data_IF_828284313100
#
_entry.id   IF_828284313100
#
_cell.length_a   1.000
_cell.length_b   1.000
_cell.length_c   1.000
_cell.angle_alpha   90.00
_cell.angle_beta   90.00
_cell.angle_gamma   90.00
#
_symmetry.space_group_name_H-M   'P 1'
#
loop_
_entity.id
_entity.type
_entity.pdbx_description
1 polymer ?
#
# COMPACT_ATOMS: atom_id res chain seq x y z
N UNK A 1 -68.50 -55.91 59.57
CA UNK A 1 -68.53 -54.31 58.07
C UNK A 1 -68.01 -53.43 58.00
N UNK A 2 -68.25 -52.55 59.59
CA UNK A 2 -67.28 -51.48 60.01
C UNK A 2 -66.22 -50.77 59.63
N UNK A 3 -65.61 -51.85 60.66
CA UNK A 3 -64.32 -51.83 60.97
C UNK A 3 -63.28 -52.18 59.61
N UNK A 4 -63.83 -53.29 58.83
CA UNK A 4 -63.03 -53.12 57.80
C UNK A 4 -62.78 -52.11 56.29
N UNK A 5 -63.84 -51.36 56.44
CA UNK A 5 -63.83 -49.93 55.73
C UNK A 5 -62.75 -48.88 55.63
N UNK A 6 -63.28 -48.78 57.18
CA UNK A 6 -62.34 -47.86 58.27
C UNK A 6 -60.63 -48.09 57.84
N UNK A 7 -60.23 -49.48 58.08
CA UNK A 7 -58.80 -49.39 57.83
C UNK A 7 -58.21 -49.78 56.28
N UNK A 8 -59.11 -49.76 55.02
CA UNK A 8 -58.83 -49.61 53.72
C UNK A 8 -58.83 -47.81 53.55
N UNK A 9 -59.62 -47.39 54.04
CA UNK A 9 -59.61 -46.04 53.72
C UNK A 9 -58.31 -45.37 54.27
N UNK A 10 -57.85 -45.52 55.74
CA UNK A 10 -56.92 -44.96 56.23
C UNK A 10 -55.68 -45.46 55.35
N UNK A 11 -55.18 -46.91 55.04
CA UNK A 11 -54.13 -47.28 54.13
C UNK A 11 -54.35 -46.65 52.98
N UNK A 12 -55.54 -46.77 51.99
CA UNK A 12 -56.10 -45.84 50.68
C UNK A 12 -55.05 -44.19 51.32
N UNK A 13 -55.59 -43.29 52.25
CA UNK A 13 -55.10 -42.35 52.42
C UNK A 13 -53.98 -42.29 52.86
N UNK A 14 -53.03 -42.88 53.63
CA UNK A 14 -51.99 -43.04 53.93
C UNK A 14 -51.37 -43.03 52.39
N UNK A 15 -51.03 -44.47 51.45
CA UNK A 15 -51.11 -44.56 50.22
C UNK A 15 -50.67 -43.04 49.08
N UNK A 16 -51.97 -42.50 49.40
CA UNK A 16 -52.08 -41.18 48.64
C UNK A 16 -51.33 -40.10 48.82
N UNK A 17 -50.94 -40.13 50.09
CA UNK A 17 -50.03 -38.90 50.89
C UNK A 17 -48.79 -39.34 50.41
N UNK A 18 -47.84 -40.59 50.69
CA UNK A 18 -46.88 -40.90 49.96
C UNK A 18 -46.70 -40.56 48.79
N UNK A 19 -47.55 -41.23 47.89
CA UNK A 19 -47.44 -40.52 46.65
C UNK A 19 -47.27 -39.40 46.36
N UNK A 20 -48.43 -38.43 46.75
CA UNK A 20 -48.17 -37.39 46.41
C UNK A 20 -46.77 -36.73 47.03
N UNK A 21 -46.48 -36.83 47.94
CA UNK A 21 -44.91 -36.42 48.84
C UNK A 21 -43.66 -37.19 47.52
N UNK A 22 -44.06 -38.19 47.05
CA UNK A 22 -42.66 -38.65 46.05
C UNK A 22 -43.15 -38.03 44.94
N UNK A 23 -44.04 -37.89 44.46
CA UNK A 23 -44.25 -37.17 43.06
C UNK A 23 -43.98 -35.47 43.43
N UNK A 24 -44.39 -34.74 44.80
CA UNK A 24 -43.82 -33.46 44.88
C UNK A 24 -42.25 -33.64 44.78
N UNK A 25 -41.34 -34.38 45.12
CA UNK A 25 -39.96 -34.41 45.70
C UNK A 25 -39.25 -34.90 44.34
N UNK A 26 -40.18 -36.03 43.18
CA UNK A 26 -39.69 -35.73 42.11
C UNK A 26 -39.46 -34.82 41.26
N UNK A 27 -41.00 -33.78 41.49
CA UNK A 27 -41.12 -32.68 40.56
C UNK A 27 -39.94 -31.62 41.16
N UNK A 28 -39.55 -31.20 42.41
CA UNK A 28 -38.71 -30.50 42.94
C UNK A 28 -37.60 -30.98 42.29
N UNK A 29 -37.09 -32.01 42.18
CA UNK A 29 -35.56 -32.35 41.89
C UNK A 29 -35.69 -32.44 40.52
N UNK A 30 -36.80 -32.70 39.84
CA UNK A 30 -36.83 -31.89 38.25
C UNK A 30 -36.66 -30.92 38.20
N UNK A 31 -37.01 -30.00 38.86
CA UNK A 31 -37.20 -28.10 38.39
C UNK A 31 -35.67 -27.80 38.81
N UNK A 32 -35.10 -28.62 39.98
CA UNK A 32 -33.34 -28.12 40.00
C UNK A 32 -32.68 -28.78 38.79
N UNK A 33 -32.80 -29.46 37.97
CA UNK A 33 -31.96 -30.03 37.41
C UNK A 33 -32.30 -29.39 36.30
N UNK A 34 -33.53 -29.20 35.75
CA UNK A 34 -33.85 -28.36 34.91
C UNK A 34 -33.23 -26.72 34.95
N UNK A 35 -33.10 -26.26 36.07
CA UNK A 35 -32.35 -24.88 36.52
C UNK A 35 -31.05 -25.23 36.12
N UNK A 36 -30.20 -26.19 36.78
CA UNK A 36 -28.63 -26.45 36.59
C UNK A 36 -28.41 -26.60 35.13
N UNK A 37 -29.64 -27.04 34.27
CA UNK A 37 -28.59 -27.39 32.84
C UNK A 37 -28.83 -26.31 31.91
N UNK A 38 -29.86 -25.70 32.36
CA UNK A 38 -30.36 -23.80 31.96
C UNK A 38 -29.12 -22.98 32.22
N UNK A 39 -28.28 -22.96 33.16
CA UNK A 39 -27.78 -21.80 34.12
C UNK A 39 -26.11 -22.49 32.64
N UNK A 40 -26.25 -23.77 33.12
CA UNK A 40 -24.96 -24.33 31.99
C UNK A 40 -24.91 -23.81 31.02
N UNK A 41 -26.43 -24.38 30.24
CA UNK A 41 -26.35 -23.95 28.80
C UNK A 41 -26.36 -22.55 28.45
N UNK A 42 -26.78 -21.62 29.16
CA UNK A 42 -26.69 -20.20 29.36
C UNK A 42 -25.63 -19.78 29.32
N UNK A 43 -24.32 -20.36 30.46
CA UNK A 43 -22.82 -19.73 30.51
C UNK A 43 -22.35 -20.36 29.17
N UNK A 44 -22.45 -21.39 28.59
CA UNK A 44 -22.06 -22.07 27.50
C UNK A 44 -21.86 -21.22 26.27
N UNK A 45 -23.39 -20.72 26.21
CA UNK A 45 -23.67 -20.08 24.99
C UNK A 45 -22.89 -18.56 24.71
N UNK A 46 -23.02 -18.20 26.39
CA UNK A 46 -22.50 -16.52 26.63
C UNK A 46 -20.93 -16.60 26.15
N UNK A 47 -20.62 -17.78 26.57
CA UNK A 47 -18.94 -17.71 26.45
C UNK A 47 -19.21 -17.84 24.96
N UNK A 48 -19.73 -18.75 24.44
CA UNK A 48 -19.54 -19.18 22.48
C UNK A 48 -19.85 -18.33 21.75
N UNK A 49 -20.80 -17.58 22.13
CA UNK A 49 -20.75 -16.68 20.97
C UNK A 49 -21.43 -15.05 21.71
N UNK A 50 -21.82 -14.61 22.99
CA UNK A 50 -22.14 -13.16 23.21
C UNK A 50 -20.90 -12.53 23.72
N UNK A 51 -19.62 -13.42 24.06
CA UNK A 51 -18.41 -12.82 24.57
C UNK A 51 -17.66 -12.65 23.43
N UNK A 52 -17.45 -13.32 22.43
CA UNK A 52 -16.45 -12.83 20.79
C UNK A 52 -17.12 -11.82 20.68
N UNK A 53 -18.57 -12.18 20.02
CA UNK A 53 -19.36 -10.59 19.61
C UNK A 53 -18.92 -9.56 19.82
N UNK A 54 -19.28 -9.56 21.68
CA UNK A 54 -19.08 -8.46 22.27
C UNK A 54 -17.60 -7.84 21.98
N UNK A 55 -16.39 -8.83 22.31
CA UNK A 55 -15.33 -8.43 21.79
C UNK A 55 -15.03 -7.75 20.42
N UNK A 56 -15.66 -8.25 20.03
CA UNK A 56 -15.70 -7.49 18.28
C UNK A 56 -15.84 -6.18 18.41
N UNK A 57 -17.28 -5.93 18.74
CA UNK A 57 -17.71 -4.53 18.88
C UNK A 57 -16.74 -3.68 20.05
N UNK A 58 -16.72 -4.02 20.87
CA UNK A 58 -15.69 -3.02 21.50
C UNK A 58 -14.38 -2.74 20.73
N UNK A 59 -14.09 -3.40 20.09
CA UNK A 59 -12.59 -3.52 19.52
C UNK A 59 -12.78 -2.59 18.09
N UNK A 60 -14.18 -2.61 17.19
CA UNK A 60 -14.83 -1.70 16.81
C UNK A 60 -15.10 -0.51 17.18
N UNK A 61 -15.18 -0.21 17.73
CA UNK A 61 -15.59 1.01 18.98
C UNK A 61 -14.13 1.61 19.23
N UNK A 62 -13.17 0.96 20.01
CA UNK A 62 -11.96 1.41 19.76
C UNK A 62 -10.72 2.02 18.31
N UNK A 63 -11.22 1.42 17.87
CA UNK A 63 -10.78 1.90 16.25
C UNK A 63 -11.04 2.95 15.95
N UNK A 64 -12.87 2.78 16.08
CA UNK A 64 -13.62 4.07 15.80
C UNK A 64 -12.98 5.68 16.26
N UNK A 65 -12.79 5.10 17.51
CA UNK A 65 -12.67 6.39 18.59
C UNK A 65 -10.60 6.76 18.54
N UNK A 66 -10.48 6.33 17.41
CA UNK A 66 -8.48 6.27 17.07
C UNK A 66 -7.57 5.72 17.48
N UNK A 67 -8.13 4.40 18.37
CA UNK A 67 -7.14 3.30 18.86
C UNK A 67 -6.86 2.47 17.73
N UNK A 68 -5.82 2.56 16.45
CA UNK A 68 -5.80 1.76 15.31
C UNK A 68 -4.87 0.36 15.64
N UNK A 69 -4.78 0.45 17.10
CA UNK A 69 -3.70 -1.10 17.12
C UNK A 69 -5.19 -1.81 18.15
N UNK A 70 -5.54 -1.18 18.30
CA UNK A 70 -6.95 -2.84 18.76
C UNK A 70 -7.33 -3.89 18.28
N UNK A 71 -7.05 -5.07 18.43
CA UNK A 71 -7.36 -6.40 17.81
C UNK A 71 -8.41 -6.97 18.77
N UNK A 72 -8.97 -7.67 18.02
CA UNK A 72 -9.79 -8.97 18.98
C UNK A 72 -8.68 -10.09 19.40
N UNK A 73 -8.01 -10.73 18.78
CA UNK A 73 -7.15 -11.58 18.87
C UNK A 73 -8.02 -12.99 18.97
N UNK A 74 -9.27 -12.59 18.40
CA UNK A 74 -9.85 -14.35 17.97
C UNK A 74 -9.34 -15.15 17.45
N UNK A 75 -8.67 -16.55 17.85
CA UNK A 75 -8.49 -17.10 16.88
C UNK A 75 -9.03 -18.41 17.50
N UNK A 76 -9.49 -19.38 16.30
CA UNK A 76 -10.11 -21.02 16.51
C UNK A 76 -10.60 -20.99 14.98
N UNK A 77 -10.84 -22.58 14.80
CA UNK A 77 -11.52 -23.10 13.62
C UNK A 77 -13.33 -22.23 13.53
N UNK A 78 -13.93 -22.43 14.48
CA UNK A 78 -15.32 -21.08 14.32
C UNK A 78 -15.55 -20.37 13.57
N UNK A 79 -16.65 -19.83 13.03
CA UNK A 79 -17.23 -19.47 12.51
C UNK A 79 -17.01 -17.74 13.30
N UNK A 80 -16.65 -17.57 14.37
CA UNK A 80 -16.96 -16.50 15.00
C UNK A 80 -15.45 -15.92 15.09
N UNK A 81 -14.54 -17.09 15.27
CA UNK A 81 -13.08 -17.02 15.43
C UNK A 81 -12.88 -16.37 14.00
N UNK A 82 -13.12 -17.14 12.59
CA UNK A 82 -12.88 -16.33 11.68
C UNK A 82 -13.16 -15.47 11.17
N UNK A 83 -14.31 -14.92 12.16
CA UNK A 83 -14.96 -13.35 11.87
C UNK A 83 -13.74 -12.42 12.54
N UNK A 84 -13.18 -12.77 13.52
CA UNK A 84 -12.15 -12.03 14.20
C UNK A 84 -10.94 -12.02 14.01
N UNK A 85 -10.34 -13.29 12.78
CA UNK A 85 -9.63 -13.02 12.19
C UNK A 85 -9.38 -11.69 10.76
N UNK A 86 -10.61 -11.83 10.61
CA UNK A 86 -10.96 -11.43 9.06
C UNK A 86 -10.79 -9.61 9.59
N UNK A 87 -11.81 -9.92 10.77
CA UNK A 87 -11.40 -8.38 11.43
C UNK A 87 -10.27 -7.79 12.05
N UNK A 88 -9.37 -8.57 12.22
CA UNK A 88 -8.18 -7.78 12.57
C UNK A 88 -7.24 -8.00 11.59
N UNK A 89 -7.57 -8.52 10.48
CA UNK A 89 -6.88 -7.95 8.82
C UNK A 89 -6.93 -7.07 8.34
N UNK A 90 -8.79 -6.64 8.48
CA UNK A 90 -9.02 -5.37 8.47
C UNK A 90 -8.08 -4.28 8.63
N UNK A 91 -8.11 -4.59 10.28
CA UNK A 91 -8.16 -3.14 10.89
C UNK A 91 -6.76 -3.46 10.88
N UNK A 92 -5.56 -4.07 10.47
CA UNK A 92 -4.02 -4.40 10.47
C UNK A 92 -3.96 -3.38 8.93
N UNK A 93 -4.80 -3.27 8.61
CA UNK A 93 -4.70 -2.65 6.36
C UNK A 93 -5.04 -1.16 7.02
N UNK A 94 -6.01 -1.19 7.75
CA UNK A 94 -6.54 0.73 8.07
C UNK A 94 -5.36 0.59 8.80
N UNK A 95 -4.84 0.28 9.66
CA UNK A 95 -3.99 0.86 10.45
C UNK A 95 -2.48 1.25 9.63
N UNK A 96 -2.20 0.57 8.74
CA UNK A 96 -1.29 1.02 8.00
C UNK A 96 -1.77 1.81 7.00
N UNK A 97 -2.69 1.92 6.27
CA UNK A 97 -3.25 2.89 5.20
C UNK A 97 -3.30 4.23 5.94
N UNK A 98 -3.67 4.32 7.11
CA UNK A 98 -3.69 5.88 8.21
C UNK A 98 -2.75 6.28 7.89
N UNK A 99 -1.36 5.25 8.76
CA UNK A 99 0.16 5.20 9.34
C UNK A 99 0.59 6.44 7.85
N UNK A 100 -0.01 5.39 6.83
CA UNK A 100 0.77 6.10 5.69
C UNK A 100 0.22 7.44 5.35
N UNK A 101 -1.04 7.63 5.18
CA UNK A 101 -1.43 8.75 5.33
C UNK A 101 -0.68 9.81 6.04
N UNK A 102 -1.10 9.88 7.20
CA UNK A 102 -0.12 10.43 8.05
C UNK A 102 0.96 11.21 8.06
N UNK A 103 1.90 9.92 7.47
CA UNK A 103 3.56 10.60 7.01
C UNK A 103 3.24 11.40 5.88
N UNK A 104 2.42 10.63 4.48
CA UNK A 104 2.65 11.63 3.32
C UNK A 104 1.84 13.12 3.91
N UNK A 105 1.12 13.57 4.61
CA UNK A 105 0.41 14.43 5.34
C UNK A 105 1.82 15.43 5.51
N UNK A 106 2.71 14.75 6.62
CA UNK A 106 3.75 15.38 7.03
C UNK A 106 5.17 15.63 6.47
N UNK A 107 5.44 14.55 5.25
CA UNK A 107 6.59 14.70 4.47
C UNK A 107 6.28 15.75 3.00
N UNK A 108 4.80 15.99 2.93
CA UNK A 108 3.83 17.06 2.27
C UNK A 108 4.57 18.29 2.71
N UNK A 109 4.04 18.33 4.00
CA UNK A 109 4.19 19.49 4.66
C UNK A 109 5.50 20.60 4.70
N UNK A 110 6.71 18.87 5.18
CA UNK A 110 7.93 19.51 5.39
C UNK A 110 8.37 20.29 4.04
N UNK A 111 8.58 19.08 2.80
CA UNK A 111 8.86 19.53 1.41
C UNK A 111 7.97 20.67 0.79
N UNK A 112 7.33 21.10 1.37
CA UNK A 112 6.22 22.79 1.05
C UNK A 112 7.43 23.83 1.54
N UNK A 113 7.25 23.65 2.70
CA UNK A 113 7.74 24.68 4.04
C UNK A 113 8.93 25.23 3.75
N UNK A 114 10.17 23.93 3.25
CA UNK A 114 11.33 24.66 2.96
C UNK A 114 11.39 25.54 1.83
N UNK A 115 10.80 24.99 0.48
CA UNK A 115 11.14 26.32 -0.18
C UNK A 115 10.86 27.87 -0.01
N UNK A 116 9.13 27.51 0.71
CA UNK A 116 8.49 29.18 1.10
C UNK A 116 9.16 29.77 1.82
N UNK A 117 9.92 29.06 2.80
CA UNK A 117 10.87 29.97 3.95
C UNK A 117 12.21 30.38 3.01
N UNK A 118 12.95 29.52 2.13
CA UNK A 118 13.47 30.43 0.96
C UNK A 118 13.68 31.53 0.39
N UNK A 119 12.37 31.40 -0.18
CA UNK A 119 11.75 32.50 -0.99
C UNK A 119 11.45 33.52 0.43
N UNK A 120 10.79 33.53 1.12
CA UNK A 120 9.94 34.47 2.40
C UNK A 120 11.51 35.23 2.87
N UNK A 121 12.40 34.61 3.22
CA UNK A 121 13.76 35.12 4.15
C UNK A 121 14.70 35.86 2.94
N UNK A 122 14.34 35.31 1.37
CA UNK A 122 15.00 36.13 0.22
C UNK A 122 14.65 37.66 0.26
N UNK A 123 13.30 37.31 0.20
CA UNK A 123 11.90 38.47 0.20
C UNK A 123 12.59 39.47 1.18
N UNK A 124 12.09 39.09 2.40
CA UNK A 124 12.04 40.09 3.55
C UNK A 124 13.83 40.59 3.67
N UNK A 125 14.77 39.81 2.93
CA UNK A 125 16.48 40.80 3.48
C UNK A 125 16.06 41.24 2.17
N UNK A 126 16.01 41.39 0.96
CA UNK A 126 15.40 42.39 -0.21
C UNK A 126 14.64 44.13 0.03
N UNK A 127 14.15 43.54 0.99
CA UNK A 127 12.98 44.53 1.36
C UNK A 127 13.23 45.24 2.62
N UNK A 128 14.37 44.36 3.78
CA UNK A 128 15.25 45.04 4.75
C UNK A 128 16.78 46.20 4.21
N UNK A 129 16.83 45.84 2.91
CA UNK A 129 17.93 46.53 2.31
C UNK A 129 19.72 45.45 2.54
N UNK A 130 18.99 44.05 2.95
CA UNK A 130 20.44 43.57 3.39
C UNK A 130 21.06 43.04 2.36
N UNK A 131 19.84 42.92 1.10
CA UNK A 131 19.80 41.86 -0.32
C UNK A 131 20.11 43.01 -1.48
N UNK A 132 20.64 43.12 -2.37
CA UNK A 132 20.45 44.20 -3.56
C UNK A 132 18.95 43.26 -4.09
N UNK A 133 17.96 44.19 -4.62
CA UNK A 133 17.16 43.49 -5.80
C UNK A 133 17.90 43.43 -6.90
N UNK A 134 18.49 42.46 -7.21
CA UNK A 134 19.02 42.22 -8.76
C UNK A 134 18.27 41.34 -9.62
N UNK A 135 18.93 40.70 -10.16
CA UNK A 135 18.55 39.55 -11.18
C UNK A 135 18.66 38.21 -10.35
N UNK A 136 19.76 38.04 -9.74
CA UNK A 136 20.32 37.35 -8.56
C UNK A 136 19.36 36.65 -8.04
N UNK A 137 19.30 37.40 -6.32
CA UNK A 137 18.10 37.64 -6.09
C UNK A 137 16.60 36.99 -6.85
N UNK A 138 16.30 38.22 -7.56
CA UNK A 138 14.72 37.64 -8.01
C UNK A 138 15.17 36.28 -8.82
N UNK A 139 15.93 35.88 -9.59
CA UNK A 139 15.71 34.29 -10.18
C UNK A 139 16.05 33.27 -9.07
N UNK A 140 16.54 33.35 -7.67
CA UNK A 140 16.81 32.46 -6.67
C UNK A 140 14.86 32.57 -5.95
N UNK A 141 14.38 33.43 -6.06
CA UNK A 141 12.96 33.47 -5.78
C UNK A 141 12.23 32.53 -6.86
N UNK A 142 12.56 33.48 -8.05
CA UNK A 142 11.51 32.41 -9.38
C UNK A 142 12.15 31.03 -9.24
N UNK A 143 13.36 30.40 -9.06
CA UNK A 143 13.87 28.99 -9.42
C UNK A 143 12.97 28.14 -8.04
N UNK A 144 12.85 28.68 -7.02
CA UNK A 144 12.00 28.43 -5.60
C UNK A 144 10.85 28.07 -6.09
N UNK A 145 10.07 29.08 -6.72
CA UNK A 145 8.59 28.99 -7.07
C UNK A 145 8.13 28.49 -8.20
N UNK A 146 9.10 28.23 -9.32
CA UNK A 146 9.08 27.12 -10.32
C UNK A 146 9.05 25.55 -9.76
N UNK A 147 9.75 25.45 -8.60
CA UNK A 147 10.28 23.96 -7.51
C UNK A 147 9.32 23.84 -7.13
N UNK A 148 8.21 24.87 -6.00
CA UNK A 148 7.29 24.57 -5.66
C UNK A 148 6.35 24.20 -6.18
N UNK A 149 6.31 24.49 -7.60
CA UNK A 149 4.98 24.30 -8.67
C UNK A 149 4.87 22.76 -9.36
N UNK A 150 6.38 22.43 -9.50
CA UNK A 150 6.92 21.09 -9.75
C UNK A 150 6.33 20.43 -8.98
N UNK A 151 6.68 20.44 -7.45
CA UNK A 151 6.04 19.77 -6.51
C UNK A 151 4.51 19.73 -6.13
N UNK A 152 4.33 20.84 -6.69
CA UNK A 152 2.36 20.62 -6.14
C UNK A 152 1.74 19.49 -7.47
N UNK A 153 2.69 19.76 -8.45
CA UNK A 153 1.99 18.99 -9.85
C UNK A 153 2.41 17.69 -9.62
N UNK A 154 3.56 17.11 -8.89
CA UNK A 154 4.07 15.64 -8.81
C UNK A 154 2.81 15.34 -7.84
N UNK A 155 2.51 15.47 -6.61
CA UNK A 155 1.93 15.63 -5.78
C UNK A 155 -0.16 14.89 -5.95
N UNK A 156 -0.27 15.78 -6.96
CA UNK A 156 -1.47 16.09 -8.05
C UNK A 156 -1.63 14.53 -8.48
N UNK A 157 -0.47 13.80 -9.14
CA UNK A 157 -0.44 13.10 -10.25
C UNK A 157 -0.43 11.84 -9.31
N UNK A 158 0.69 12.16 -8.32
CA UNK A 158 0.56 10.76 -7.21
C UNK A 158 -0.66 10.86 -6.59
N UNK A 159 -1.69 11.62 -6.05
CA UNK A 159 -2.91 11.58 -5.46
C UNK A 159 -4.21 11.22 -6.55
N UNK A 160 -3.70 11.88 -7.60
CA UNK A 160 -4.95 11.05 -9.39
C UNK A 160 -4.96 9.52 -8.68
N UNK A 161 -3.05 9.07 -9.06
CA UNK A 161 -3.05 8.02 -9.26
C UNK A 161 -3.32 6.58 -8.03
N UNK A 162 -3.05 7.18 -6.86
CA UNK A 162 -4.08 6.57 -5.78
C UNK A 162 -5.22 6.44 -5.10
N UNK A 163 -5.84 7.64 -6.17
CA UNK A 163 -7.44 7.65 -5.87
C UNK A 163 -8.23 6.90 -6.93
N UNK A 164 -7.25 6.60 -7.75
CA UNK A 164 -7.74 6.85 -9.30
C UNK A 164 -8.41 4.89 -9.16
N UNK A 165 -9.55 4.64 -8.73
CA UNK A 165 -10.34 3.29 -9.55
C UNK A 165 -10.84 3.56 -10.95
N UNK A 166 -10.26 4.19 -11.54
CA UNK A 166 -9.94 4.63 -13.18
C UNK A 166 -9.23 3.17 -13.95
N UNK A 167 -9.97 2.22 -14.51
CA UNK A 167 -9.25 1.21 -15.12
C UNK A 167 -7.78 1.88 -16.47
N UNK A 168 -6.85 0.92 -16.45
CA UNK A 168 -5.77 1.34 -17.31
C UNK A 168 -6.65 1.78 -18.51
N UNK A 169 -5.68 2.19 -19.15
CA UNK A 169 -6.17 2.36 -20.64
C UNK A 169 -5.16 1.58 -21.43
N UNK A 170 -5.71 0.48 -21.19
CA UNK A 170 -4.75 -0.58 -21.73
C UNK A 170 -4.92 -0.92 -23.30
N UNK A 171 -4.11 -1.07 -24.04
CA UNK A 171 -3.88 -1.43 -25.47
C UNK A 171 -2.50 -2.16 -25.62
N UNK A 172 -2.67 -2.95 -27.05
CA UNK A 172 -1.04 -3.15 -27.21
C UNK A 172 0.00 -2.28 -27.99
N UNK A 173 1.27 -2.30 -26.99
CA UNK A 173 2.15 -1.60 -27.38
C UNK A 173 3.39 -2.71 -27.63
N UNK A 174 4.04 -2.27 -28.97
CA UNK A 174 5.29 -2.92 -29.41
C UNK A 174 6.08 -2.06 -28.73
N UNK A 175 6.95 -2.53 -27.82
CA UNK A 175 8.29 -1.80 -26.45
C UNK A 175 9.27 -1.31 -27.23
N UNK A 176 9.89 -2.21 -28.27
CA UNK A 176 11.02 -1.44 -29.12
C UNK A 176 10.47 -0.24 -29.62
N UNK A 177 9.98 -0.31 -30.81
CA UNK A 177 9.37 1.47 -31.62
C UNK A 177 9.11 1.97 -29.92
N UNK A 178 8.07 1.92 -29.45
CA UNK A 178 7.60 2.63 -28.47
C UNK A 178 8.84 3.38 -27.43
N UNK A 179 9.75 2.52 -26.78
CA UNK A 179 10.91 3.50 -26.10
C UNK A 179 12.06 3.77 -26.98
N UNK A 180 12.08 3.47 -28.06
CA UNK A 180 13.15 3.91 -29.02
C UNK A 180 12.23 5.29 -29.06
N UNK A 181 11.55 5.80 -29.28
CA UNK A 181 10.20 6.51 -29.86
C UNK A 181 10.70 8.45 -28.90
N UNK A 182 10.49 7.32 -27.30
CA UNK A 182 10.96 8.41 -26.02
C UNK A 182 12.41 8.70 -25.87
N UNK A 183 13.21 7.37 -26.04
CA UNK A 183 14.61 8.27 -25.92
C UNK A 183 15.21 9.16 -26.78
N UNK A 184 14.92 9.10 -28.29
CA UNK A 184 14.65 9.88 -29.06
C UNK A 184 14.34 11.27 -28.82
N UNK A 185 13.24 11.34 -28.17
CA UNK A 185 12.81 12.71 -27.74
C UNK A 185 13.41 13.76 -26.82
N UNK A 186 14.64 12.70 -26.16
CA UNK A 186 15.47 13.16 -25.42
C UNK A 186 16.89 13.14 -25.47
N UNK A 187 17.33 12.86 -26.31
CA UNK A 187 18.77 12.71 -26.85
C UNK A 187 18.99 14.60 -26.86
N UNK A 188 18.45 15.50 -26.95
CA UNK A 188 18.63 16.69 -26.94
C UNK A 188 18.88 17.22 -25.64
N UNK A 189 18.15 17.31 -24.49
CA UNK A 189 18.47 16.86 -23.46
C UNK A 189 19.50 16.50 -22.70
N UNK A 190 20.13 15.42 -22.88
CA UNK A 190 20.96 14.49 -22.12
C UNK A 190 22.03 15.40 -23.15
N UNK A 191 22.57 15.75 -24.51
CA UNK A 191 23.45 16.38 -25.25
C UNK A 191 23.90 18.07 -24.65
N UNK A 192 22.54 18.53 -24.20
CA UNK A 192 22.94 19.47 -23.62
C UNK A 192 23.35 19.86 -22.12
N UNK A 193 23.65 18.36 -21.41
CA UNK A 193 24.21 18.19 -20.26
C UNK A 193 25.49 17.19 -20.29
N UNK A 194 26.29 17.31 -22.07
CA UNK A 194 26.96 16.45 -21.57
C UNK A 194 27.26 14.69 -21.50
N UNK A 195 25.78 13.99 -21.29
CA UNK A 195 26.09 12.45 -21.50
C UNK A 195 25.53 12.17 -22.77
N UNK A 196 26.08 10.66 -22.80
CA UNK A 196 25.94 10.31 -24.02
C UNK A 196 24.80 9.14 -23.97
N UNK A 197 23.88 9.52 -24.71
CA UNK A 197 22.23 8.16 -24.35
C UNK A 197 22.19 7.95 -25.89
N UNK A 198 22.02 6.35 -25.30
CA UNK A 198 21.60 5.49 -26.11
C UNK A 198 20.00 4.40 -25.78
N UNK A 199 20.12 3.59 -26.96
CA UNK A 199 18.75 2.58 -26.96
C UNK A 199 19.47 1.41 -27.73
N UNK A 200 19.34 0.35 -26.94
CA UNK A 200 19.68 -0.91 -27.52
C UNK A 200 18.23 -1.73 -27.79
N UNK A 201 18.26 -2.42 -28.66
CA UNK A 201 17.39 -3.46 -28.66
C UNK A 201 17.99 -4.81 -28.04
N UNK A 202 17.70 -5.45 -27.24
CA UNK A 202 18.02 -6.97 -26.59
C UNK A 202 17.04 -7.94 -26.81
N UNK A 203 16.11 -7.91 -27.02
CA UNK A 203 14.67 -9.36 -27.20
C UNK A 203 15.51 -10.43 -28.40
N UNK A 204 16.26 -10.22 -28.73
CA UNK A 204 17.01 -11.36 -29.13
C UNK A 204 16.21 -11.81 -30.34
N UNK A 205 15.03 -10.82 -30.58
CA UNK A 205 13.92 -11.52 -31.95
C UNK A 205 12.82 -12.14 -30.86
N UNK A 206 13.09 -11.90 -29.33
CA UNK A 206 11.10 -12.49 -29.01
C UNK A 206 10.06 -11.14 -29.37
N UNK A 207 8.84 -11.56 -29.18
CA UNK A 207 7.84 -11.00 -29.74
C UNK A 207 8.03 -9.61 -27.91
N UNK A 208 7.83 -8.38 -28.41
CA UNK A 208 7.62 -7.44 -27.43
C UNK A 208 6.66 -6.83 -27.12
N UNK A 209 5.64 -7.32 -27.96
CA UNK A 209 3.63 -6.71 -27.28
C UNK A 209 3.44 -6.55 -26.15
N UNK A 210 2.88 -5.71 -25.91
CA UNK A 210 2.34 -5.91 -24.08
C UNK A 210 0.96 -4.95 -24.05
N UNK A 211 0.35 -5.29 -23.54
CA UNK A 211 -0.95 -4.50 -22.72
C UNK A 211 -0.65 -4.14 -21.69
N UNK A 212 -0.83 -2.56 -22.59
CA UNK A 212 0.10 -1.72 -21.32
C UNK A 212 -0.73 -0.22 -21.66
N UNK A 213 -0.66 0.68 -21.06
CA UNK A 213 -1.50 2.27 -21.26
C UNK A 213 -0.12 3.39 -21.38
N UNK A 214 0.31 3.64 -22.94
CA UNK A 214 1.28 4.24 -23.36
C UNK A 214 1.70 5.41 -22.51
N UNK A 215 0.74 5.84 -21.79
CA UNK A 215 0.88 7.37 -21.25
C UNK A 215 1.90 7.13 -19.63
N UNK A 216 1.09 6.30 -19.02
CA UNK A 216 1.63 6.04 -17.94
C UNK A 216 3.31 5.38 -18.45
N UNK A 217 3.33 4.23 -19.13
CA UNK A 217 4.95 3.80 -19.56
C UNK A 217 5.72 4.80 -19.77
N UNK A 218 5.34 5.93 -21.02
CA UNK A 218 6.39 7.04 -20.95
C UNK A 218 6.70 7.68 -19.88
N UNK A 219 5.97 7.86 -19.06
CA UNK A 219 6.14 8.51 -17.16
C UNK A 219 6.78 8.03 -16.43
N UNK A 220 7.30 6.62 -16.95
CA UNK A 220 7.89 5.31 -16.09
C UNK A 220 9.20 5.76 -16.75
N UNK A 221 9.43 5.32 -17.94
CA UNK A 221 10.64 5.84 -18.86
C UNK A 221 11.44 7.20 -18.64
N UNK A 222 11.09 8.14 -18.66
CA UNK A 222 11.30 9.46 -18.78
C UNK A 222 11.34 9.19 -17.06
N UNK A 223 10.90 9.41 -16.18
CA UNK A 223 11.42 9.17 -14.42
C UNK A 223 12.62 8.51 -14.20
N UNK A 224 12.78 7.50 -15.23
CA UNK A 224 13.87 6.61 -15.09
C UNK A 224 15.11 7.43 -15.49
N UNK A 225 14.91 8.33 -16.76
CA UNK A 225 15.96 8.50 -17.80
C UNK A 225 16.13 9.83 -17.00
N UNK A 226 15.15 10.76 -16.62
CA UNK A 226 15.69 12.14 -15.89
C UNK A 226 16.28 12.00 -14.14
N UNK A 227 16.55 10.53 -13.76
CA UNK A 227 17.00 10.20 -12.46
C UNK A 227 18.35 9.81 -12.86
N UNK A 228 18.65 9.23 -14.10
CA UNK A 228 20.51 8.59 -14.91
C UNK A 228 20.65 9.95 -15.32
N UNK A 229 19.79 11.06 -15.61
CA UNK A 229 20.60 12.43 -16.58
C UNK A 229 20.84 13.29 -14.81
N UNK A 230 20.46 13.28 -13.69
CA UNK A 230 20.82 13.72 -12.71
C UNK A 230 21.72 13.26 -12.37
N UNK A 231 22.18 11.61 -12.13
CA UNK A 231 22.97 11.44 -11.41
C UNK A 231 24.44 11.01 -11.80
N UNK A 232 24.04 10.96 -13.08
CA UNK A 232 25.21 10.75 -14.30
C UNK A 232 26.26 12.30 -14.41
N UNK A 233 27.39 11.79 -13.85
CA UNK A 233 28.47 12.79 -14.37
C UNK A 233 28.68 13.52 -15.86
N UNK A 234 28.74 14.78 -16.19
CA UNK A 234 29.20 15.02 -17.52
C UNK A 234 30.08 14.53 -18.22
N UNK A 235 30.05 13.44 -19.33
CA UNK A 235 31.04 12.49 -20.22
C UNK A 235 30.18 11.21 -19.91
N UNK A 236 29.62 10.78 -18.99
CA UNK A 236 29.03 9.96 -18.85
C UNK A 236 27.99 9.24 -19.58
N UNK A 237 27.65 8.05 -19.43
CA UNK A 237 26.69 7.28 -20.59
C UNK A 237 25.59 6.75 -19.65
N UNK A 238 24.45 6.73 -20.76
CA UNK A 238 23.01 6.65 -20.08
C UNK A 238 22.48 5.22 -21.58
N UNK A 239 22.37 4.13 -20.83
CA UNK A 239 21.66 3.30 -21.70
C UNK A 239 20.39 3.00 -21.62
N UNK A 240 19.32 3.22 -22.91
CA UNK A 240 17.71 2.82 -22.64
C UNK A 240 17.42 1.29 -23.26
N UNK A 241 17.05 -0.30 -22.53
CA UNK A 241 17.27 -1.26 -23.04
C UNK A 241 16.00 -1.48 -23.36
N UNK A 242 15.32 -2.76 -24.12
CA UNK A 242 14.14 -3.40 -24.30
C UNK A 242 14.79 -4.90 -24.44
N UNK A 243 14.04 -5.54 -23.51
CA UNK A 243 14.66 -7.04 -22.94
C UNK A 243 13.38 -7.65 -23.53
N UNK A 244 12.89 -8.60 -24.10
CA UNK A 244 12.24 -9.80 -23.56
C UNK A 244 12.48 -11.26 -23.32
N UNK A 245 11.56 -12.00 -22.75
CA UNK A 245 11.77 -13.29 -22.11
C UNK A 245 10.77 -13.56 -22.50
N UNK A 246 10.07 -14.93 -22.06
CA UNK A 246 8.63 -16.03 -22.36
C UNK A 246 8.02 -15.21 -21.40
N UNK A 247 8.45 -14.65 -20.50
CA UNK A 247 7.27 -14.25 -19.16
C UNK A 247 6.76 -12.68 -19.24
N UNK A 248 7.94 -12.02 -18.98
CA UNK A 248 8.32 -10.30 -19.35
C UNK A 248 8.77 -9.68 -20.46
N UNK A 249 8.47 -8.48 -21.13
CA UNK A 249 8.92 -7.63 -21.75
C UNK A 249 9.57 -6.74 -20.44
N UNK A 250 10.51 -6.89 -20.88
CA UNK A 250 11.49 -5.16 -19.37
C UNK A 250 12.38 -4.31 -20.19
N UNK A 251 11.94 -3.25 -19.24
CA UNK A 251 12.31 -1.79 -20.13
C UNK A 251 13.60 -1.81 -18.91
N UNK A 252 15.05 -1.58 -19.46
CA UNK A 252 16.64 -1.35 -18.22
C UNK A 252 16.45 0.36 -18.78
N UNK A 253 17.00 1.20 -18.09
CA UNK A 253 17.72 2.34 -17.60
C UNK A 253 19.11 2.17 -17.02
N UNK A 254 20.27 1.85 -17.94
CA UNK A 254 21.57 1.76 -16.83
C UNK A 254 22.16 3.27 -17.10
N UNK A 255 22.46 3.81 -16.04
CA UNK A 255 23.47 4.74 -16.18
C UNK A 255 25.25 4.30 -15.43
N UNK A 256 25.92 5.38 -16.10
CA UNK A 256 27.36 5.32 -14.96
C UNK A 256 27.64 6.36 -13.51
N UNK A 257 26.24 6.52 -13.19
CA UNK A 257 26.59 7.98 -12.05
C UNK A 257 27.11 6.97 -11.04
N UNK A 258 26.83 8.44 -10.02
CA UNK A 258 27.14 7.90 -8.82
C UNK A 258 26.96 6.50 -7.94
N UNK A 259 26.06 5.49 -8.73
CA UNK A 259 25.70 4.43 -7.83
C UNK A 259 24.72 4.85 -6.45
N UNK A 260 24.40 3.71 -6.03
CA UNK A 260 23.50 3.96 -4.81
C UNK A 260 24.19 2.76 -3.68
N UNK A 261 24.08 3.28 -2.36
CA UNK A 261 24.65 2.70 -1.68
C UNK A 261 23.60 1.05 -1.22
N UNK A 262 24.35 0.28 -1.06
CA UNK A 262 23.46 -1.44 -0.23
C UNK A 262 22.55 -0.59 0.51
N UNK A 263 23.00 -0.28 1.89
CA UNK A 263 21.69 0.07 2.73
C UNK A 263 20.39 0.71 2.09
N UNK A 264 20.67 1.93 1.22
CA UNK A 264 19.56 2.60 0.85
C UNK A 264 18.31 1.84 -0.53
N UNK A 265 19.38 0.87 -1.32
CA UNK A 265 18.50 0.30 -2.19
C UNK A 265 17.35 -0.25 -1.80
N UNK A 266 17.02 -0.68 -0.52
CA UNK A 266 15.49 -0.80 -0.24
C UNK A 266 14.70 0.23 0.13
N UNK A 267 15.66 1.67 0.40
CA UNK A 267 14.54 2.47 0.74
C UNK A 267 14.15 3.72 -0.94
N UNK A 268 14.90 3.55 -1.77
CA UNK A 268 14.91 4.28 -3.02
C UNK A 268 13.21 4.71 -3.49
N UNK A 269 12.15 3.40 -3.22
CA UNK A 269 11.06 3.85 -3.70
C UNK A 269 10.26 4.35 -2.77
N UNK A 270 10.70 4.47 -2.12
CA UNK A 270 9.97 5.22 -0.64
C UNK A 270 9.55 6.56 -0.87
N UNK A 271 8.47 7.30 -1.12
CA UNK A 271 8.05 8.50 -1.19
C UNK A 271 9.23 10.02 -0.69
N UNK A 272 9.48 10.76 -1.38
CA UNK A 272 10.85 11.95 -0.72
C UNK A 272 11.89 11.35 -0.37
N UNK A 273 11.86 10.02 -0.30
CA UNK A 273 13.04 9.72 -0.12
C UNK A 273 14.39 10.29 -1.04
N UNK A 274 15.35 10.20 -0.02
CA UNK A 274 16.62 11.28 -0.89
C UNK A 274 18.26 10.37 0.01
N UNK A 275 18.82 10.23 -1.06
CA UNK A 275 20.09 9.44 -0.29
C UNK A 275 21.12 10.54 0.78
N UNK A 276 20.78 12.18 0.09
CA UNK A 276 21.28 12.78 0.94
C UNK A 276 21.21 13.81 0.34
N UNK A 277 20.59 15.37 1.61
CA UNK A 277 19.70 16.16 1.56
C UNK A 277 20.50 17.36 1.51
N UNK A 278 21.37 17.59 1.60
CA UNK A 278 22.61 18.65 1.51
C UNK A 278 22.89 18.64 -0.30
N UNK A 279 23.51 17.14 -0.85
CA UNK A 279 23.37 17.35 -2.40
C UNK A 279 22.90 17.50 -3.12
N UNK A 280 21.84 17.01 -2.88
CA UNK A 280 20.34 17.01 -3.64
C UNK A 280 19.53 17.96 -3.66
N UNK A 281 19.57 19.12 -2.96
CA UNK A 281 19.61 20.80 -3.00
C UNK A 281 19.67 21.48 -4.38
N UNK A 282 20.72 21.07 -5.07
CA UNK A 282 21.01 21.79 -6.08
C UNK A 282 21.05 20.24 -7.14
N UNK A 283 20.88 19.61 -7.11
CA UNK A 283 20.35 18.54 -8.25
C UNK A 283 18.58 18.57 -8.23
N UNK A 284 17.61 19.22 -7.55
CA UNK A 284 16.12 19.33 -7.57
C UNK A 284 15.33 18.61 -7.68
N UNK A 285 15.00 17.49 -7.31
CA UNK A 285 14.52 16.22 -7.76
C UNK A 285 13.80 15.66 -6.22
N UNK A 286 12.19 15.85 -6.06
CA UNK A 286 11.47 15.72 -4.89
C UNK A 286 11.20 14.22 -4.23
N UNK A 287 11.95 13.62 -4.98
CA UNK A 287 11.73 11.86 -4.48
C UNK A 287 10.74 11.16 -4.16
N UNK A 288 9.69 11.53 -5.49
CA UNK A 288 8.82 11.03 -5.79
C UNK A 288 8.25 10.44 -6.88
N UNK A 289 9.36 10.46 -8.01
CA UNK A 289 9.43 9.42 -9.28
C UNK A 289 9.74 8.33 -9.29
N UNK A 290 10.29 7.59 -8.08
CA UNK A 290 10.29 6.40 -8.60
C UNK A 290 9.50 5.68 -7.94
N UNK A 291 8.89 6.06 -6.54
CA UNK A 291 7.29 5.55 -5.96
C UNK A 291 6.17 6.06 -7.01
N UNK A 292 6.31 6.38 -7.79
CA UNK A 292 5.15 6.83 -9.00
C UNK A 292 5.58 6.05 -10.11
N UNK A 293 6.85 5.52 -10.03
CA UNK A 293 6.92 4.47 -11.52
C UNK A 293 6.89 2.81 -11.13
N UNK A 294 7.11 2.76 -9.26
CA UNK A 294 6.72 1.58 -9.20
C UNK A 294 5.75 0.98 -9.13
N UNK A 295 4.46 2.18 -9.06
CA UNK A 295 3.05 1.85 -8.20
C UNK A 295 2.26 1.94 -9.54
N UNK A 296 3.02 2.44 -11.09
CA UNK A 296 1.85 2.14 -12.22
C UNK A 296 2.78 0.78 -12.78
N UNK A 297 3.63 0.50 -12.79
CA UNK A 297 4.43 -0.83 -12.64
C UNK A 297 3.70 -1.89 -12.13
N UNK A 298 3.40 -1.71 -10.72
CA UNK A 298 2.22 -2.71 -9.94
C UNK A 298 1.11 -2.73 -10.83
N UNK A 299 0.74 -1.96 -11.06
CA UNK A 299 -0.99 -1.17 -12.19
C UNK A 299 -1.00 -2.16 -12.82
N UNK A 300 -0.03 -2.16 -13.70
CA UNK A 300 0.27 -2.97 -14.88
C UNK A 300 0.34 -4.52 -14.58
N UNK A 301 0.43 -5.24 -13.29
CA UNK A 301 0.92 -6.54 -12.87
C UNK A 301 2.43 -6.91 -12.55
N UNK A 302 3.03 -5.82 -13.34
CA UNK A 302 4.55 -5.64 -13.26
C UNK A 302 5.70 -5.43 -11.90
N UNK A 303 6.74 -5.26 -11.73
CA UNK A 303 7.21 -5.25 -10.67
C UNK A 303 8.81 -4.33 -11.55
N UNK A 304 9.53 -3.45 -10.64
CA UNK A 304 10.45 -2.71 -10.53
C UNK A 304 11.69 -3.50 -9.73
N UNK A 305 12.73 -3.65 -10.81
CA UNK A 305 14.42 -4.02 -9.70
C UNK A 305 15.27 -2.84 -10.03
N UNK A 306 15.95 -2.75 -9.25
CA UNK A 306 17.26 -2.05 -8.98
C UNK A 306 18.62 -2.60 -8.70
N UNK A 307 19.54 -2.62 -9.74
CA UNK A 307 21.03 -3.07 -9.51
C UNK A 307 21.99 -1.67 -9.79
N UNK A 308 22.72 -1.82 -8.41
CA UNK A 308 23.60 -0.46 -8.09
C UNK A 308 24.73 -0.67 -7.19
N UNK A 309 26.20 -0.40 -7.85
CA UNK A 309 27.24 0.02 -6.79
C UNK A 309 27.73 1.04 -6.49
N UNK A 310 27.63 1.64 -6.08
CA UNK A 310 28.27 3.35 -5.71
C UNK A 310 29.72 3.03 -6.31
N UNK A 311 29.71 4.27 -7.20
CA UNK A 311 30.63 4.72 -8.09
C UNK A 311 30.87 4.04 -9.02
N UNK A 312 29.78 3.51 -9.38
CA UNK A 312 29.40 2.27 -10.74
C UNK A 312 28.62 2.69 -11.65
N UNK A 313 27.83 3.13 -10.95
CA UNK A 313 26.10 3.53 -11.56
C UNK A 313 24.85 2.56 -11.07
N UNK A 314 24.09 3.07 -12.04
CA UNK A 314 22.49 2.17 -11.51
C UNK A 314 21.89 1.73 -12.96
N UNK A 315 21.30 0.61 -12.77
CA UNK A 315 20.73 -0.24 -13.78
C UNK A 315 19.51 -0.02 -12.61
N UNK A 316 18.08 0.57 -13.32
CA UNK A 316 16.58 0.20 -13.33
C UNK A 316 16.06 -0.50 -13.88
N UNK A 317 15.38 -1.40 -14.09
CA UNK A 317 14.51 -2.36 -14.73
C UNK A 317 13.20 -2.25 -14.73
N UNK A 318 12.32 -2.10 -15.60
CA UNK A 318 10.79 -2.11 -14.99
C UNK A 318 10.38 -3.81 -16.06
N UNK A 319 9.25 -4.23 -15.21
CA UNK A 319 9.44 -5.54 -16.20
C UNK A 319 7.51 -5.90 -15.96
N UNK A 320 7.33 -5.84 -17.18
CA UNK A 320 5.98 -6.08 -17.43
C UNK A 320 5.34 -7.33 -18.20
N UNK A 321 4.32 -8.31 -17.65
CA UNK A 321 4.08 -9.38 -18.11
C UNK A 321 3.55 -8.97 -19.33
N UNK A 322 3.94 -10.08 -20.36
CA UNK A 322 3.57 -10.17 -21.69
C UNK A 322 2.12 -10.60 -21.75
N UNK A 323 1.33 -11.32 -20.87
CA UNK A 323 -0.09 -11.93 -20.73
C UNK A 323 -0.60 -11.10 -19.33
N UNK A 324 -1.75 -10.70 -19.70
CA UNK A 324 -2.25 -10.33 -18.19
C UNK A 324 -3.28 -11.59 -17.42
N UNK A 325 -3.00 -12.19 -16.65
CA UNK A 325 -4.03 -13.50 -16.11
C UNK A 325 -4.77 -13.03 -15.73
N UNK A 326 -5.70 -12.34 -16.80
CA UNK A 326 -7.27 -12.50 -16.21
C UNK A 326 -7.67 -13.44 -16.04
N UNK A 327 -7.67 -14.64 -16.23
CA UNK A 327 -8.16 -15.67 -15.97
C UNK A 327 -7.71 -16.53 -14.75
N UNK A 328 -7.17 -16.91 -14.53
CA UNK A 328 -7.17 -17.67 -13.13
C UNK A 328 -8.24 -17.84 -12.27
N UNK A 329 -9.20 -17.21 -12.13
CA UNK A 329 -10.55 -16.97 -11.50
C UNK A 329 -11.93 -18.16 -12.24
N UNK A 330 -11.70 -18.13 -13.70
CA UNK A 330 -13.22 -18.59 -13.53
C UNK A 330 -12.62 -20.28 -14.45
N UNK A 331 -12.02 -20.91 -13.95
CA UNK A 331 -11.50 -22.16 -14.28
C UNK A 331 -11.64 -23.38 -13.59
N UNK A 332 -12.55 -22.55 -11.90
CA UNK A 332 -12.70 -23.48 -11.42
C UNK A 332 -14.23 -23.95 -10.67
N UNK A 333 -15.05 -23.24 -11.53
CA UNK A 333 -16.46 -23.63 -11.67
C UNK A 333 -16.88 -24.06 -12.80
N UNK A 334 -16.44 -25.55 -13.44
CA UNK A 334 -16.58 -26.14 -14.53
C UNK A 334 -16.14 -27.66 -14.34
N UNK A 335 -16.29 -28.43 -13.21
CA UNK A 335 -16.98 -29.68 -13.03
C UNK A 335 -17.67 -30.08 -11.60
#
# INVERSE_FOLDING_TARGET
>A
MKLWAIGSDALLTKADSAFREKTFNAMALAAVVAVCISVVIGSFVSRMLTRPIHRITSTAKQIRDGDLSARTGLRGDDEIDQLGETFDEMATSLEKDMKHEKRLTSDVAHELRTPLMAMLATVEAMQDGVYPTDDEHLETVASETRRLARLVQQMLDLSRMENSTAPLNLEPVDMVPFVRSIVNGQERLFADRDLRLRFADETQGHDDVVEADPDMITQCVINLMSNAMRYTPEGGWVVVSVLSDRKHVSIAVSDTGIGIAKDDLSRIFGRFWRADASRAREAGGLGVGLAVTKQIVERHHGYISVESELGKGTTFTIHLPREHTADAASTTMEH
#
